data_IF_814572860099
#
_entry.id   IF_814572860099
#
_cell.length_a   1.000
_cell.length_b   1.000
_cell.length_c   1.000
_cell.angle_alpha   90.00
_cell.angle_beta   90.00
_cell.angle_gamma   90.00
#
_symmetry.space_group_name_H-M   'P 1'
#
loop_
_entity.id
_entity.type
_entity.pdbx_description
1 polymer ?
#
# COMPACT_ATOMS: atom_id res chain seq x y z
N UNK A 1 8.80 -18.44 -8.94
CA UNK A 1 10.10 -17.38 -9.35
C UNK A 1 10.50 -15.81 -8.21
N UNK A 2 11.42 -15.15 -8.58
CA UNK A 2 11.71 -14.02 -8.06
C UNK A 2 10.54 -13.41 -7.97
N UNK A 3 10.62 -12.27 -6.95
CA UNK A 3 9.71 -11.50 -6.57
C UNK A 3 9.53 -10.22 -7.93
N UNK A 4 10.93 -9.56 -8.02
CA UNK A 4 11.04 -8.84 -9.47
C UNK A 4 10.11 -9.06 -10.68
N UNK A 5 10.34 -10.27 -10.41
CA UNK A 5 10.26 -11.23 -11.91
C UNK A 5 8.71 -11.47 -11.90
N UNK A 6 8.34 -11.53 -10.76
CA UNK A 6 6.61 -11.80 -10.80
C UNK A 6 5.88 -10.83 -10.87
N UNK A 7 6.36 -9.71 -10.37
CA UNK A 7 5.88 -8.56 -10.72
C UNK A 7 6.03 -8.14 -11.79
N UNK A 8 6.96 -7.71 -12.88
CA UNK A 8 6.83 -7.75 -14.13
C UNK A 8 6.20 -8.69 -15.21
N UNK A 9 5.94 -9.72 -14.84
CA UNK A 9 5.62 -10.47 -16.29
C UNK A 9 3.79 -10.60 -15.66
N UNK A 10 3.76 -10.52 -14.74
CA UNK A 10 1.75 -10.89 -13.80
C UNK A 10 1.37 -9.68 -13.65
N UNK A 11 2.00 -9.32 -12.33
CA UNK A 11 1.27 -7.87 -11.29
C UNK A 11 0.64 -6.97 -12.24
N UNK A 12 1.67 -6.25 -12.72
CA UNK A 12 1.87 -4.91 -13.12
C UNK A 12 0.91 -5.15 -14.68
N UNK A 13 1.22 -6.28 -15.66
CA UNK A 13 0.40 -6.53 -16.68
C UNK A 13 -1.57 -6.38 -16.08
N UNK A 14 -1.27 -7.20 -15.04
CA UNK A 14 -2.88 -7.47 -14.92
C UNK A 14 -3.46 -6.02 -13.98
N UNK A 15 -2.89 -5.54 -13.33
CA UNK A 15 -3.26 -4.64 -12.40
C UNK A 15 -3.53 -2.98 -13.69
N UNK A 16 -2.65 -2.72 -14.53
CA UNK A 16 -3.20 -1.87 -16.17
C UNK A 16 -4.75 -1.67 -15.95
N UNK A 17 -5.09 -3.01 -16.12
CA UNK A 17 -6.78 -3.37 -16.79
C UNK A 17 -7.46 -2.88 -15.46
N UNK A 18 -7.61 -2.00 -14.13
CA UNK A 18 -7.90 -1.87 -13.30
C UNK A 18 -8.21 -0.66 -13.19
N UNK A 19 -8.21 -0.01 -14.40
CA UNK A 19 -8.36 1.30 -14.59
C UNK A 19 -9.63 1.19 -15.40
N UNK A 20 -10.37 0.32 -16.07
CA UNK A 20 -11.54 -0.11 -16.04
C UNK A 20 -12.52 -0.35 -15.01
N UNK A 21 -13.96 0.16 -14.39
CA UNK A 21 -14.30 0.35 -13.28
C UNK A 21 -14.99 -1.32 -13.54
N UNK A 22 -15.50 -2.04 -14.37
CA UNK A 22 -16.23 -3.18 -14.56
C UNK A 22 -15.39 -4.33 -14.71
N UNK A 23 -13.86 -4.25 -14.39
CA UNK A 23 -12.87 -5.31 -14.44
C UNK A 23 -12.72 -5.05 -12.93
N UNK A 24 -12.42 -3.72 -11.96
CA UNK A 24 -11.84 -4.05 -10.74
C UNK A 24 -13.49 -3.91 -10.24
N UNK A 25 -14.55 -3.88 -10.45
CA UNK A 25 -16.08 -4.44 -9.79
C UNK A 25 -15.80 -5.93 -9.62
N UNK A 26 -15.62 -6.47 -10.80
CA UNK A 26 -15.73 -8.18 -11.16
C UNK A 26 -14.56 -8.73 -10.05
N UNK A 27 -13.15 -8.29 -9.84
CA UNK A 27 -12.51 -8.29 -8.77
C UNK A 27 -12.75 -8.50 -7.83
N UNK A 28 -13.16 -7.53 -7.43
CA UNK A 28 -13.27 -7.23 -5.79
C UNK A 28 -14.66 -7.86 -5.30
N UNK A 29 -15.44 -7.78 -6.30
CA UNK A 29 -17.04 -8.91 -6.04
C UNK A 29 -15.84 -10.29 -5.57
N UNK A 30 -15.31 -10.45 -6.25
CA UNK A 30 -15.31 -12.19 -6.42
C UNK A 30 -13.89 -12.50 -5.16
N UNK A 31 -13.16 -11.47 -4.99
CA UNK A 31 -12.26 -11.04 -3.45
C UNK A 31 -13.34 -10.90 -2.23
N UNK A 32 -13.97 -10.10 -2.12
CA UNK A 32 -14.87 -10.27 -0.92
C UNK A 32 -15.79 -11.32 -1.04
N UNK A 33 -16.06 -12.34 -1.97
CA UNK A 33 -16.75 -13.28 -1.84
C UNK A 33 -16.22 -14.68 -1.33
N UNK A 34 -14.70 -14.38 -2.13
CA UNK A 34 -13.98 -15.85 -1.50
C UNK A 34 -13.51 -15.37 -0.16
N UNK A 35 -13.44 -14.01 0.61
CA UNK A 35 -13.31 -13.88 2.12
C UNK A 35 -14.14 -14.45 2.91
N UNK A 36 -15.55 -13.81 2.91
CA UNK A 36 -16.85 -14.79 2.92
C UNK A 36 -16.69 -16.61 3.07
N UNK A 37 -16.41 -16.78 2.24
CA UNK A 37 -16.28 -18.17 1.96
C UNK A 37 -15.84 -19.00 3.00
N UNK A 38 -14.17 -18.12 3.09
CA UNK A 38 -13.30 -18.62 3.93
C UNK A 38 -13.45 -18.08 5.50
N UNK A 39 -14.43 -17.42 6.19
CA UNK A 39 -14.51 -16.28 7.13
C UNK A 39 -13.95 -15.79 7.79
N UNK A 40 -13.35 -14.88 6.62
CA UNK A 40 -12.46 -13.78 6.85
C UNK A 40 -13.45 -12.08 6.38
N UNK A 41 -13.50 -11.59 7.63
CA UNK A 41 -14.39 -10.41 7.71
C UNK A 41 -13.98 -9.36 8.01
N UNK A 42 -13.04 -9.38 7.61
CA UNK A 42 -11.87 -8.02 7.60
C UNK A 42 -10.78 -8.59 7.37
N UNK A 43 -9.93 -7.35 6.48
CA UNK A 43 -8.92 -7.72 5.48
C UNK A 43 -7.83 -6.11 5.70
N UNK A 44 -7.09 -6.34 4.90
CA UNK A 44 -5.70 -5.15 4.79
C UNK A 44 -5.58 -5.46 3.42
N UNK A 45 -5.86 -4.37 2.07
CA UNK A 45 -6.37 -4.90 0.66
C UNK A 45 -5.35 -4.01 0.88
N UNK A 46 -4.22 -4.30 -0.95
CA UNK A 46 -3.63 -3.26 -1.36
C UNK A 46 -4.39 -3.32 -2.88
N UNK A 47 -4.98 -2.39 -3.31
CA UNK A 47 -5.98 -2.13 -4.32
C UNK A 47 -4.47 -1.40 -5.56
N UNK A 48 -4.72 -0.87 -6.50
CA UNK A 48 -3.96 -0.19 -7.27
C UNK A 48 -3.97 1.05 -7.43
N UNK A 49 -2.92 1.83 -8.07
CA UNK A 49 -2.83 2.86 -8.62
C UNK A 49 -4.33 3.59 -8.82
N UNK A 50 -4.43 3.31 -9.24
CA UNK A 50 -6.23 4.03 -9.83
C UNK A 50 -7.35 4.06 -8.58
N UNK A 51 -7.66 5.03 -8.62
CA UNK A 51 -8.59 5.59 -7.77
C UNK A 51 -9.67 4.85 -7.57
N UNK A 52 -10.10 4.33 -8.76
CA UNK A 52 -11.67 4.07 -9.02
C UNK A 52 -11.59 2.45 -8.75
N UNK A 53 -10.91 1.34 -8.33
CA UNK A 53 -10.41 0.44 -7.88
C UNK A 53 -10.67 0.29 -6.54
N UNK A 54 -9.82 1.26 -5.71
CA UNK A 54 -10.43 1.64 -4.08
C UNK A 54 -12.06 1.88 -4.03
N UNK A 55 -12.57 3.09 -5.07
CA UNK A 55 -13.73 3.54 -4.82
C UNK A 55 -14.91 2.11 -5.04
N UNK A 56 -14.72 1.74 -5.92
CA UNK A 56 -15.47 0.07 -6.14
C UNK A 56 -15.05 -0.77 -5.23
N UNK A 57 -14.16 -1.28 -4.63
CA UNK A 57 -13.98 -2.19 -3.76
C UNK A 57 -14.61 -1.51 -2.39
N UNK A 58 -14.35 -0.44 -1.75
CA UNK A 58 -15.29 0.07 -0.48
C UNK A 58 -16.74 0.02 -0.99
N UNK A 59 -17.31 0.20 -2.18
CA UNK A 59 -18.96 0.15 -2.44
C UNK A 59 -19.31 -1.32 -1.99
N UNK A 60 -18.26 -2.43 -2.61
CA UNK A 60 -19.06 -3.64 -2.52
C UNK A 60 -18.70 -4.22 -1.36
N UNK A 61 -17.33 -3.90 -0.71
CA UNK A 61 -17.31 -4.09 0.96
C UNK A 61 -18.39 -3.22 1.99
N UNK A 62 -18.78 -2.10 1.52
CA UNK A 62 -19.55 -1.50 2.34
C UNK A 62 -21.48 -2.07 2.25
N UNK A 63 -21.73 -2.40 1.20
CA UNK A 63 -22.89 -3.60 0.84
C UNK A 63 -22.82 -4.74 1.59
N UNK A 64 -22.02 -4.98 1.52
CA UNK A 64 -21.87 -6.74 2.36
C UNK A 64 -20.94 -6.25 4.01
N UNK A 65 -21.91 -4.67 4.82
CA UNK A 65 -21.34 -4.59 5.96
C UNK A 65 -19.66 -5.22 6.53
N UNK A 66 -18.66 -5.33 5.38
CA UNK A 66 -17.57 -5.67 6.31
C UNK A 66 -16.88 -5.13 6.52
N UNK A 67 -15.66 -4.81 7.63
CA UNK A 67 -14.65 -4.05 7.78
C UNK A 67 -13.60 -4.21 6.86
N UNK A 68 -13.19 -3.35 6.06
CA UNK A 68 -11.93 -3.58 5.24
C UNK A 68 -11.54 -2.46 5.42
N UNK A 69 -9.70 -2.55 5.59
CA UNK A 69 -9.19 -1.71 5.35
C UNK A 69 -8.38 -1.41 3.73
N UNK A 70 -8.54 -0.58 2.67
CA UNK A 70 -7.76 -0.49 1.72
C UNK A 70 -7.65 0.98 0.99
N UNK A 71 -6.27 1.13 0.43
CA UNK A 71 -6.18 2.82 -0.20
C UNK A 71 -5.41 2.50 -1.64
N UNK A 72 -5.55 3.24 -1.97
CA UNK A 72 -4.64 3.25 -3.67
C UNK A 72 -3.23 3.17 -3.40
N UNK A 73 -2.61 2.14 -4.15
CA UNK A 73 -1.11 2.07 -4.05
C UNK A 73 -0.61 3.19 -4.64
N UNK A 74 0.82 3.37 -4.18
CA UNK A 74 1.58 4.63 -4.97
C UNK A 74 2.50 4.41 -5.20
N UNK A 75 2.89 4.68 -6.39
CA UNK A 75 4.32 4.50 -6.98
C UNK A 75 4.39 5.49 -8.07
N UNK A 76 5.65 6.14 -8.06
CA UNK A 76 6.13 6.88 -8.98
C UNK A 76 7.37 6.77 -9.69
N UNK A 77 8.05 5.78 -9.43
CA UNK A 77 9.50 5.23 -9.82
C UNK A 77 9.36 3.52 -10.07
N UNK A 78 10.18 3.03 -10.85
CA UNK A 78 10.60 1.74 -11.00
C UNK A 78 8.92 0.62 -11.24
N UNK A 79 8.18 1.50 -12.08
CA UNK A 79 6.95 0.78 -12.58
C UNK A 79 6.75 1.06 -13.86
N UNK A 80 5.88 0.34 -14.75
CA UNK A 80 5.22 0.59 -15.69
C UNK A 80 4.23 1.81 -15.93
N UNK A 81 4.38 2.71 -17.07
CA UNK A 81 4.17 4.36 -17.39
C UNK A 81 2.59 4.23 -16.92
N UNK A 82 1.56 3.22 -17.20
CA UNK A 82 0.26 3.09 -16.79
C UNK A 82 0.45 2.76 -15.41
N UNK A 83 1.51 2.82 -14.83
CA UNK A 83 1.19 2.08 -12.72
C UNK A 83 1.91 3.54 -12.21
N UNK A 84 1.92 4.37 -12.63
CA UNK A 84 3.08 5.19 -12.06
C UNK A 84 1.71 6.73 -11.95
N UNK A 85 2.17 7.44 -10.56
CA UNK A 85 1.37 8.80 -10.48
C UNK A 85 2.67 9.76 -10.23
N UNK A 86 2.47 10.67 -9.96
CA UNK A 86 3.45 11.80 -9.46
C UNK A 86 2.97 12.10 -7.76
N UNK A 87 4.44 12.11 -6.92
CA UNK A 87 3.84 12.36 -5.64
C UNK A 87 2.89 13.63 -5.11
N UNK A 88 2.80 13.94 -6.12
CA UNK A 88 1.47 15.05 -5.75
C UNK A 88 -0.16 14.93 -6.26
N UNK A 89 -0.08 13.84 -7.70
CA UNK A 89 -1.14 13.66 -7.82
C UNK A 89 -1.73 12.26 -7.08
N UNK A 90 -0.71 11.34 -5.94
CA UNK A 90 -0.63 10.35 -5.18
C UNK A 90 -1.46 10.88 -3.77
N UNK A 91 -0.82 11.89 -3.56
CA UNK A 91 -1.15 12.71 -1.81
C UNK A 91 -2.94 12.98 -2.01
N UNK A 92 -2.72 13.86 -3.46
CA UNK A 92 -4.39 14.50 -3.64
C UNK A 92 -5.35 13.69 -3.83
N UNK A 93 -5.07 12.60 -4.67
CA UNK A 93 -6.19 11.54 -4.71
C UNK A 93 -6.21 10.63 -3.63
N UNK A 94 -4.95 9.96 -3.01
CA UNK A 94 -5.40 9.64 -1.92
C UNK A 94 -6.44 10.40 -0.23
N UNK A 95 -5.95 11.91 -0.53
CA UNK A 95 -6.39 12.79 0.20
C UNK A 95 -8.23 12.46 0.05
N UNK A 96 -8.35 12.76 -0.89
CA UNK A 96 -9.93 12.71 -1.82
C UNK A 96 -10.53 11.36 -1.05
N UNK A 97 -9.89 10.23 -1.43
CA UNK A 97 -9.92 8.86 -1.11
C UNK A 97 -10.60 8.81 0.16
N UNK A 98 -9.67 9.60 0.99
CA UNK A 98 -9.86 9.58 2.91
C UNK A 98 -10.88 10.48 3.18
N UNK A 99 -11.03 11.39 2.62
CA UNK A 99 -12.57 12.19 3.08
C UNK A 99 -13.94 11.36 2.19
N UNK A 100 -13.75 10.34 1.14
CA UNK A 100 -15.46 9.97 0.52
C UNK A 100 -15.11 8.71 1.65
N UNK A 101 -14.25 7.78 1.77
CA UNK A 101 -14.39 6.36 2.40
C UNK A 101 -13.75 6.22 3.67
N UNK A 102 -12.64 6.91 4.68
CA UNK A 102 -12.50 6.85 5.79
C UNK A 102 -13.66 7.05 7.17
N UNK A 103 -14.05 5.86 7.72
CA UNK A 103 -15.29 6.05 8.46
C UNK A 103 -16.24 5.73 7.92
N UNK A 104 -16.67 6.35 6.57
CA UNK A 104 -18.07 5.68 6.23
C UNK A 104 -18.44 4.37 6.33
N UNK A 105 -19.34 3.96 7.42
CA UNK A 105 -19.82 2.60 7.23
C UNK A 105 -18.64 2.04 8.49
N UNK A 106 -18.23 0.78 7.49
CA UNK A 106 -17.06 0.22 8.33
C UNK A 106 -15.48 0.16 7.63
N UNK A 107 -15.36 0.82 6.65
CA UNK A 107 -14.71 1.29 6.04
C UNK A 107 -13.28 2.09 6.45
N UNK A 108 -11.86 1.53 6.13
CA UNK A 108 -10.61 2.24 6.78
C UNK A 108 -9.88 2.40 5.92
N UNK A 109 -9.39 3.94 5.39
CA UNK A 109 -8.26 3.92 4.49
C UNK A 109 -7.17 3.77 5.41
N UNK A 110 -6.50 3.14 4.38
CA UNK A 110 -4.82 2.45 4.64
C UNK A 110 -3.96 3.41 3.27
N UNK A 111 -2.82 4.70 3.74
CA UNK A 111 -2.28 5.07 3.06
C UNK A 111 -1.43 3.67 2.56
N UNK A 112 -1.18 3.84 0.96
CA UNK A 112 -0.66 2.09 0.65
C UNK A 112 0.63 3.14 -0.40
N UNK A 113 1.82 3.13 0.23
CA UNK A 113 3.23 3.29 -0.55
C UNK A 113 3.22 1.54 -0.64
N UNK A 114 3.43 1.17 -2.17
CA UNK A 114 3.58 -0.05 -2.47
C UNK A 114 4.77 -1.00 -1.58
N UNK A 115 6.23 0.21 -2.03
CA UNK A 115 7.34 -0.74 -1.24
C UNK A 115 8.37 0.43 -1.44
N UNK A 116 9.57 0.78 -0.97
CA UNK A 116 10.36 1.58 -1.02
C UNK A 116 10.77 1.95 -2.29
N UNK A 117 11.66 0.74 -3.31
CA UNK A 117 11.91 1.02 -4.50
C UNK A 117 11.28 1.35 -5.31
N UNK A 118 9.46 1.49 -5.52
CA UNK A 118 8.61 2.22 -6.57
C UNK A 118 8.34 3.40 -5.89
N UNK A 119 8.81 3.96 -5.25
CA UNK A 119 8.43 5.28 -4.33
C UNK A 119 9.77 6.28 -4.08
N UNK A 120 9.97 7.23 -5.08
CA UNK A 120 10.50 8.49 -4.69
C UNK A 120 10.58 9.46 -3.29
N UNK A 121 11.90 9.57 -2.88
CA UNK A 121 11.99 10.44 -1.41
C UNK A 121 10.80 10.87 -1.40
N UNK A 122 10.12 11.88 -2.77
CA UNK A 122 9.31 12.99 -2.61
C UNK A 122 7.74 12.13 -2.62
N UNK A 123 7.86 11.20 -3.05
CA UNK A 123 7.03 10.88 -2.55
C UNK A 123 6.71 9.79 -1.59
N UNK A 124 7.44 9.27 -0.80
CA UNK A 124 7.35 9.15 0.81
C UNK A 124 7.35 10.11 1.58
N UNK A 125 8.24 11.39 1.66
CA UNK A 125 7.33 12.14 1.95
C UNK A 125 6.29 12.98 2.01
N UNK A 126 5.21 13.03 0.99
CA UNK A 126 4.17 13.69 0.56
C UNK A 126 2.92 12.21 1.48
N UNK A 127 3.65 11.19 1.77
CA UNK A 127 2.77 10.00 2.42
C UNK A 127 2.59 10.28 3.82
N UNK A 128 4.26 10.59 4.16
CA UNK A 128 4.35 10.96 5.19
C UNK A 128 3.59 12.43 6.15
N UNK A 129 3.89 13.05 5.27
CA UNK A 129 3.00 14.42 5.22
C UNK A 129 1.27 13.99 5.81
N UNK A 130 0.63 13.07 4.68
CA UNK A 130 -0.71 13.22 4.53
C UNK A 130 -0.96 12.16 5.72
N UNK A 131 -0.24 11.07 5.92
CA UNK A 131 -0.33 10.34 7.09
C UNK A 131 -0.37 11.06 8.71
N UNK A 132 0.58 11.70 8.80
CA UNK A 132 0.17 13.13 9.75
C UNK A 132 -0.63 14.32 10.12
N UNK A 133 -1.39 14.17 8.87
CA UNK A 133 -2.86 15.14 9.06
C UNK A 133 -3.89 14.33 9.31
N UNK A 134 -3.96 12.42 8.66
CA UNK A 134 -5.27 11.87 9.11
C UNK A 134 -4.55 10.55 9.83
N UNK A 135 -4.35 10.90 11.31
CA UNK A 135 -3.39 10.01 12.09
C UNK A 135 -4.25 8.74 12.65
N UNK A 136 -5.37 8.47 12.41
CA UNK A 136 -6.77 7.81 12.66
C UNK A 136 -6.78 6.33 11.30
N UNK A 137 -6.04 6.77 10.04
CA UNK A 137 -6.24 5.94 8.93
C UNK A 137 -4.94 4.95 9.52
N UNK A 138 -5.11 4.10 8.61
CA UNK A 138 -3.88 3.22 8.67
C UNK A 138 -2.61 3.62 7.43
N UNK A 139 -1.13 3.38 7.76
CA UNK A 139 -0.56 2.86 6.89
C UNK A 139 0.15 1.36 6.62
N UNK A 140 0.37 1.11 5.20
CA UNK A 140 0.77 -0.68 4.95
C UNK A 140 1.78 -0.35 3.87
N UNK A 141 2.66 -0.94 3.75
CA UNK A 141 3.56 -1.40 3.16
C UNK A 141 4.57 -2.29 2.98
N UNK A 142 5.39 -3.30 1.95
CA UNK A 142 6.37 -4.09 2.56
C UNK A 142 7.20 -3.63 2.28
N UNK A 143 7.73 -4.74 3.60
CA UNK A 143 9.08 -4.50 3.98
C UNK A 143 10.14 -5.87 4.19
N UNK A 144 11.36 -5.69 3.22
CA UNK A 144 12.27 -6.84 3.52
C UNK A 144 11.93 -8.47 3.12
N UNK A 145 10.56 -8.71 1.90
CA UNK A 145 10.60 -9.91 1.84
C UNK A 145 11.58 -10.40 1.37
N UNK A 146 12.70 -9.84 0.21
CA UNK A 146 13.28 -10.66 -0.53
C UNK A 146 14.86 -10.16 -0.22
N UNK A 147 15.87 -11.26 -0.38
CA UNK A 147 17.13 -10.45 -0.02
C UNK A 147 17.79 -9.82 -1.32
N UNK A 148 17.33 -9.53 -2.40
CA UNK A 148 17.44 -8.88 -3.74
C UNK A 148 16.89 -7.41 -3.53
N UNK A 149 15.36 -7.76 -3.31
CA UNK A 149 14.73 -6.22 -2.64
C UNK A 149 15.47 -4.98 -1.42
N UNK A 150 15.50 -6.16 -0.45
CA UNK A 150 16.48 -5.49 0.80
C UNK A 150 17.89 -4.74 -0.48
N UNK A 151 19.05 -5.43 -0.57
CA UNK A 151 20.01 -5.03 -1.50
C UNK A 151 19.49 -4.12 -2.54
N UNK A 152 18.46 -3.92 -3.31
CA UNK A 152 18.10 -2.74 -4.21
C UNK A 152 17.59 -1.63 -3.53
N UNK A 153 17.23 -1.48 -2.27
CA UNK A 153 16.52 -0.72 -1.06
C UNK A 153 17.82 0.16 -0.88
N UNK A 154 19.23 -0.65 -0.21
CA UNK A 154 20.36 -0.07 0.13
C UNK A 154 20.87 0.62 -0.88
N UNK A 155 20.74 0.32 -1.90
CA UNK A 155 21.42 0.97 -3.07
C UNK A 155 20.37 2.65 -3.61
N UNK A 156 19.50 2.26 -3.47
CA UNK A 156 18.51 3.40 -3.76
C UNK A 156 18.00 4.65 -2.59
N UNK A 157 18.58 3.73 -1.30
CA UNK A 157 18.92 4.70 0.27
C UNK A 157 19.78 4.92 0.86
N UNK A 158 21.16 5.29 0.03
CA UNK A 158 22.12 4.76 0.81
C UNK A 158 22.10 5.21 2.44
N UNK A 159 21.60 6.88 2.33
CA UNK A 159 22.17 7.42 3.39
C UNK A 159 20.93 6.50 4.57
N UNK A 160 19.85 5.40 4.45
CA UNK A 160 19.19 5.05 5.69
C UNK A 160 20.03 3.69 6.41
N UNK A 161 20.10 3.60 7.20
CA UNK A 161 21.23 2.60 7.76
C UNK A 161 20.29 0.81 7.56
N UNK A 162 19.05 0.65 7.15
CA UNK A 162 18.80 -0.09 6.41
C UNK A 162 17.18 0.10 5.89
N UNK A 163 16.56 -1.12 5.58
CA UNK A 163 15.41 -0.68 4.80
C UNK A 163 14.47 -0.15 5.39
N UNK A 164 13.60 -0.54 7.16
CA UNK A 164 12.83 0.07 8.07
C UNK A 164 13.00 1.48 7.71
N UNK A 165 14.58 1.69 7.88
CA UNK A 165 14.82 3.40 8.34
C UNK A 165 14.70 4.36 7.15
N UNK A 166 14.56 3.87 5.57
CA UNK A 166 13.81 4.51 5.12
C UNK A 166 12.43 4.60 5.19
N UNK A 167 11.58 4.03 5.98
CA UNK A 167 10.07 4.23 6.08
C UNK A 167 9.75 5.24 7.97
N UNK A 168 10.87 4.74 8.37
CA UNK A 168 11.33 5.28 9.74
C UNK A 168 11.50 7.70 9.53
N UNK A 169 12.42 7.44 8.43
CA UNK A 169 12.87 8.68 7.98
C UNK A 169 11.70 9.39 7.34
N UNK A 170 11.00 8.91 6.63
CA UNK A 170 9.82 9.54 6.27
C UNK A 170 8.18 9.67 6.76
N UNK A 171 8.33 9.37 8.56
CA UNK A 171 7.55 8.96 9.63
C UNK A 171 6.56 8.00 9.44
N UNK A 172 6.92 7.05 8.68
CA UNK A 172 6.02 6.45 8.12
C UNK A 172 5.93 4.49 9.30
N UNK A 173 6.60 4.83 10.03
CA UNK A 173 7.09 4.09 11.25
C UNK A 173 5.96 4.73 12.95
N UNK A 174 5.20 3.78 13.01
CA UNK A 174 4.36 4.11 14.25
C UNK A 174 3.19 3.02 14.53
N UNK A 175 1.93 3.51 15.52
CA UNK A 175 1.11 2.79 15.48
C UNK A 175 0.01 3.41 14.54
N UNK A 176 -0.77 2.07 13.78
CA UNK A 176 -1.29 1.94 12.24
C UNK A 176 -0.49 1.27 11.44
N UNK A 177 0.86 1.19 11.52
CA UNK A 177 1.65 0.70 10.43
C UNK A 177 1.52 -0.45 10.23
N UNK A 178 1.62 -1.03 9.08
CA UNK A 178 1.31 -2.37 8.78
C UNK A 178 2.27 -2.73 7.68
N UNK A 179 3.42 -3.69 7.68
CA UNK A 179 4.55 -4.06 7.65
C UNK A 179 4.23 -5.01 6.48
N UNK A 180 4.17 -5.62 5.53
CA UNK A 180 3.79 -6.98 5.08
C UNK A 180 5.33 -7.55 4.54
N UNK A 181 5.30 -8.97 4.93
CA UNK A 181 6.58 -10.17 4.87
C UNK A 181 7.20 -10.00 6.43
N UNK A 182 8.24 -8.85 6.20
CA UNK A 182 9.44 -8.54 6.96
C UNK A 182 9.92 -9.38 7.50
N UNK A 183 10.59 -10.67 6.12
CA UNK A 183 11.07 -11.70 6.63
C UNK A 183 12.99 -11.31 6.90
N UNK A 184 13.02 -10.85 6.15
CA UNK A 184 14.91 -10.44 6.53
C UNK A 184 15.47 -9.36 7.65
N UNK A 185 14.87 -9.11 8.13
CA UNK A 185 15.30 -8.45 9.27
C UNK A 185 16.28 -8.56 10.10
N UNK A 186 16.45 -6.85 10.14
CA UNK A 186 18.35 -6.66 11.41
C UNK A 186 17.69 -6.79 12.23
N UNK A 187 18.82 -7.00 13.43
CA UNK A 187 18.61 -7.05 14.85
C UNK A 187 17.78 -5.54 14.97
N UNK A 188 18.78 -4.08 14.75
CA UNK A 188 18.25 -3.26 14.33
C UNK A 188 16.74 -2.97 13.90
N UNK A 189 16.29 -3.23 12.94
CA UNK A 189 15.01 -3.27 12.54
C UNK A 189 13.96 -3.92 13.61
N UNK A 190 14.21 -4.98 14.02
CA UNK A 190 13.20 -5.55 14.81
C UNK A 190 13.26 -4.76 15.96
N UNK A 191 14.08 -4.26 16.67
CA UNK A 191 14.16 -3.23 17.52
C UNK A 191 13.57 -2.15 17.63
N UNK A 192 13.46 -1.22 16.23
CA UNK A 192 12.80 -0.27 15.96
C UNK A 192 11.90 -0.43 15.66
N UNK A 193 11.17 -1.23 15.33
CA UNK A 193 9.48 -1.88 15.05
C UNK A 193 9.14 -2.14 16.79
N UNK A 194 9.55 -2.65 17.43
CA UNK A 194 8.92 -3.08 18.58
C UNK A 194 8.87 -1.64 19.58
N UNK A 195 10.05 -0.66 18.85
CA UNK A 195 10.08 0.30 19.95
C UNK A 195 9.30 1.45 19.06
N UNK A 196 8.79 1.41 18.33
CA UNK A 196 7.44 2.11 17.46
C UNK A 196 5.85 2.13 17.76
N UNK A 197 5.88 1.13 18.76
CA UNK A 197 4.33 0.25 18.87
C UNK A 197 3.82 -0.86 17.41
#
# INVERSE_FOLDING_TARGET
>A
EQLLTWLEKYTFPTETAFHDAGVAAEAASFFVDECLRNGITSSSVYATVHPVSVEVFFQIASAKNLRMACGKVLMDRNAPDDLRDTAQDGYDQSKALIGAWHGNGRNVYALTPRFAPTSTPEQLEAVGALWSEHPDILMQTHLSENPNEVAWVADLFPESPDYFGVYEHFGLAGPGAIFGHALHLTERERAAIRDTG
#
